data_IF_041964356218
#
_entry.id   IF_041964356218
#
_cell.length_a   1.000
_cell.length_b   1.000
_cell.length_c   1.000
_cell.angle_alpha   90.00
_cell.angle_beta   90.00
_cell.angle_gamma   90.00
#
_symmetry.space_group_name_H-M   'P 1'
#
loop_
_entity.id
_entity.type
_entity.pdbx_description
1 polymer ?
#
# COMPACT_ATOMS: atom_id res chain seq x y z
N UNK A 1 -10.93 24.67 -55.06
CA UNK A 1 -11.33 25.27 -53.47
C UNK A 1 -10.07 25.72 -52.94
N UNK A 2 -9.59 27.10 -52.99
CA UNK A 2 -8.21 27.61 -52.26
C UNK A 2 -8.75 28.12 -50.95
N UNK A 3 -8.86 27.18 -49.68
CA UNK A 3 -8.71 27.14 -48.66
C UNK A 3 -7.43 28.39 -48.21
N UNK A 4 -8.23 29.45 -47.28
CA UNK A 4 -7.76 30.38 -46.88
C UNK A 4 -6.64 30.19 -46.01
N UNK A 5 -5.34 30.58 -45.87
CA UNK A 5 -4.28 30.80 -44.96
C UNK A 5 -4.53 30.77 -43.40
N UNK A 6 -5.55 31.43 -43.12
CA UNK A 6 -6.35 31.48 -42.16
C UNK A 6 -7.35 29.99 -41.73
N UNK A 7 -8.11 30.06 -42.68
CA UNK A 7 -8.60 28.66 -42.26
C UNK A 7 -8.06 27.23 -41.84
N UNK A 8 -6.61 27.42 -42.35
CA UNK A 8 -5.91 26.13 -42.33
C UNK A 8 -5.00 26.05 -41.20
N UNK A 9 -4.66 27.54 -40.48
CA UNK A 9 -4.28 27.81 -39.03
C UNK A 9 -5.37 27.19 -38.26
N UNK A 10 -6.78 27.84 -38.44
CA UNK A 10 -7.61 27.63 -37.39
C UNK A 10 -8.30 26.08 -37.21
N UNK A 11 -7.75 25.14 -38.00
CA UNK A 11 -8.20 24.10 -38.56
C UNK A 11 -7.21 23.21 -38.10
N UNK A 12 -5.62 23.32 -37.88
CA UNK A 12 -4.69 22.59 -37.72
C UNK A 12 -4.52 23.13 -35.97
N UNK A 13 -5.00 24.03 -35.60
CA UNK A 13 -5.14 24.49 -33.79
C UNK A 13 -6.45 23.95 -33.05
N UNK A 14 -7.74 23.74 -34.18
CA UNK A 14 -8.64 23.49 -33.46
C UNK A 14 -8.43 21.05 -32.96
N UNK A 15 -7.94 21.05 -34.42
CA UNK A 15 -7.11 19.61 -34.56
C UNK A 15 -5.98 19.26 -32.88
N UNK A 16 -5.28 20.20 -33.05
CA UNK A 16 -3.83 20.32 -31.59
C UNK A 16 -4.86 20.29 -30.25
N UNK A 17 -5.89 21.00 -30.16
CA UNK A 17 -6.61 21.43 -29.45
C UNK A 17 -7.42 19.39 -28.87
N UNK A 18 -7.82 19.27 -29.94
CA UNK A 18 -8.59 17.98 -29.61
C UNK A 18 -7.48 16.83 -29.84
N UNK A 19 -6.75 16.78 -30.27
CA UNK A 19 -5.58 15.73 -30.01
C UNK A 19 -4.95 15.62 -28.13
N UNK A 20 -4.66 17.29 -27.89
CA UNK A 20 -4.35 17.09 -26.70
C UNK A 20 -5.43 16.89 -25.21
N UNK A 21 -6.94 17.13 -25.64
CA UNK A 21 -7.66 16.33 -24.89
C UNK A 21 -7.77 15.52 -24.81
N UNK A 22 -8.10 14.49 -25.87
CA UNK A 22 -8.17 13.25 -26.21
C UNK A 22 -6.55 12.29 -25.44
N UNK A 23 -5.65 12.55 -25.50
CA UNK A 23 -4.82 12.54 -24.73
C UNK A 23 -4.64 12.84 -23.37
N UNK A 24 -4.80 14.16 -22.97
CA UNK A 24 -5.14 14.25 -21.57
C UNK A 24 -6.19 13.36 -20.47
N UNK A 25 -7.36 13.38 -21.72
CA UNK A 25 -8.10 12.47 -20.95
C UNK A 25 -7.91 10.98 -20.82
N UNK A 26 -7.33 10.38 -21.84
CA UNK A 26 -6.60 8.66 -22.09
C UNK A 26 -5.51 9.19 -20.54
N UNK A 27 -4.96 9.91 -20.30
CA UNK A 27 -3.94 9.97 -19.12
C UNK A 27 -4.77 10.05 -17.82
N UNK A 28 -6.14 10.89 -17.54
CA UNK A 28 -6.52 11.35 -16.54
C UNK A 28 -7.58 9.35 -15.91
N UNK A 29 -7.77 8.95 -17.24
CA UNK A 29 -8.93 7.87 -17.23
C UNK A 29 -7.68 6.72 -16.93
N UNK A 30 -6.74 6.45 -16.93
CA UNK A 30 -5.69 5.60 -16.79
C UNK A 30 -5.41 5.40 -15.02
N UNK A 31 -4.56 6.67 -14.80
CA UNK A 31 -4.16 6.83 -13.21
C UNK A 31 -5.25 6.84 -12.90
N UNK A 32 -6.41 7.29 -13.11
CA UNK A 32 -7.97 6.97 -12.10
C UNK A 32 -7.72 6.16 -11.90
N UNK A 33 -8.25 4.45 -12.62
CA UNK A 33 -7.64 3.08 -12.25
C UNK A 33 -7.09 3.11 -11.22
N UNK A 34 -5.98 3.45 -10.84
CA UNK A 34 -5.05 3.30 -9.67
C UNK A 34 -5.61 3.33 -8.59
N UNK A 35 -6.18 4.50 -8.63
CA UNK A 35 -7.16 5.13 -7.50
C UNK A 35 -8.43 4.44 -7.31
N UNK A 36 -9.25 3.87 -8.47
CA UNK A 36 -10.49 3.71 -8.29
C UNK A 36 -11.01 2.08 -7.35
N UNK A 37 -9.93 1.50 -7.26
CA UNK A 37 -10.11 0.09 -5.70
C UNK A 37 -9.92 1.03 -4.52
N UNK A 38 -9.16 2.04 -4.51
CA UNK A 38 -9.38 2.43 -3.02
C UNK A 38 -10.82 3.22 -2.71
N UNK A 39 -10.94 3.96 -3.55
CA UNK A 39 -12.70 4.43 -3.38
C UNK A 39 -13.62 3.42 -2.53
N UNK A 40 -13.79 2.34 -3.28
CA UNK A 40 -14.16 1.30 -2.80
C UNK A 40 -13.80 0.24 -1.60
N UNK A 41 -14.21 -0.03 -0.70
CA UNK A 41 -14.01 -0.56 0.14
C UNK A 41 -13.15 -2.14 -0.20
N UNK A 42 -12.33 -2.36 -0.63
CA UNK A 42 -12.00 -3.92 -0.75
C UNK A 42 -11.91 -4.77 0.52
N UNK A 43 -12.75 -5.40 0.18
CA UNK A 43 -12.61 -6.62 0.91
C UNK A 43 -10.94 -7.49 1.05
N UNK A 44 -10.64 -8.18 2.04
CA UNK A 44 -9.47 -9.06 2.01
C UNK A 44 -9.25 -10.06 1.38
N UNK A 45 -10.86 -10.72 1.33
CA UNK A 45 -11.12 -12.54 0.38
C UNK A 45 -10.56 -12.19 -0.62
N UNK A 46 -11.89 -11.10 -1.51
CA UNK A 46 -11.74 -10.51 -2.45
C UNK A 46 -10.07 -9.97 -3.32
N UNK A 47 -9.21 -9.49 -2.35
CA UNK A 47 -8.36 -9.08 -2.80
C UNK A 47 -7.04 -10.33 -3.12
N UNK A 48 -7.28 -11.13 -1.76
CA UNK A 48 -6.51 -12.28 -1.19
C UNK A 48 -6.81 -13.65 -2.34
N UNK A 49 -8.01 -13.77 -3.31
CA UNK A 49 -8.11 -14.39 -4.29
C UNK A 49 -7.82 -13.67 -5.88
N UNK A 50 -7.79 -12.91 -5.66
CA UNK A 50 -6.62 -12.56 -7.30
C UNK A 50 -5.40 -12.35 -7.08
N UNK A 51 -4.78 -12.64 -5.37
CA UNK A 51 -3.16 -13.01 -5.71
C UNK A 51 -2.64 -14.52 -5.14
N UNK A 52 -1.74 -14.63 -6.22
CA UNK A 52 -1.16 -15.97 -5.92
C UNK A 52 -0.26 -15.81 -4.85
N UNK A 53 0.86 -14.92 -5.01
CA UNK A 53 2.19 -14.88 -4.30
C UNK A 53 2.54 -13.14 -4.48
N UNK A 54 3.23 -12.87 -3.53
CA UNK A 54 4.15 -11.60 -3.56
C UNK A 54 5.24 -11.38 -2.31
N UNK A 55 6.35 -10.98 -3.35
CA UNK A 55 7.46 -11.00 -2.65
C UNK A 55 8.16 -9.99 -2.05
N UNK A 56 8.75 -9.40 -1.47
CA UNK A 56 8.85 -7.78 -0.92
C UNK A 56 10.09 -7.87 0.02
N UNK A 57 10.68 -6.79 0.25
CA UNK A 57 11.86 -6.22 0.75
C UNK A 57 11.43 -5.67 1.82
N UNK A 58 11.76 -5.85 3.17
CA UNK A 58 11.79 -4.91 4.18
C UNK A 58 13.22 -4.34 4.86
N UNK A 59 13.15 -2.84 4.89
CA UNK A 59 14.44 -3.00 5.55
C UNK A 59 13.80 -1.75 6.57
N UNK A 60 14.71 -1.48 7.62
CA UNK A 60 14.22 -1.69 9.23
C UNK A 60 15.61 -0.21 9.54
N UNK A 61 15.20 1.32 9.43
CA UNK A 61 15.79 2.42 10.34
C UNK A 61 15.74 2.32 11.22
N UNK A 62 16.49 2.70 12.54
CA UNK A 62 18.13 3.18 12.35
C UNK A 62 18.84 1.56 12.36
N UNK A 63 18.47 0.57 12.76
CA UNK A 63 18.52 -0.64 12.67
C UNK A 63 19.71 -1.40 11.89
N UNK A 64 18.86 -1.13 10.63
CA UNK A 64 19.93 -1.42 9.26
C UNK A 64 19.53 -2.86 8.96
N UNK A 65 18.80 -3.75 9.52
CA UNK A 65 17.97 -4.78 9.52
C UNK A 65 17.29 -4.89 8.09
N UNK A 66 17.66 -6.02 7.07
CA UNK A 66 16.66 -5.83 5.73
C UNK A 66 16.29 -7.80 6.42
N UNK A 67 15.11 -7.54 5.63
CA UNK A 67 14.39 -8.85 5.52
C UNK A 67 13.61 -9.02 4.15
N UNK A 68 13.27 -10.24 3.87
CA UNK A 68 12.48 -10.91 2.67
C UNK A 68 11.39 -11.43 3.20
N UNK A 69 10.23 -10.90 2.95
CA UNK A 69 9.04 -11.55 3.04
C UNK A 69 8.23 -11.89 1.92
N UNK A 70 7.90 -13.06 1.96
CA UNK A 70 7.07 -14.39 1.35
C UNK A 70 5.85 -14.69 1.36
N UNK A 71 4.67 -14.20 0.84
CA UNK A 71 2.76 -13.93 0.87
C UNK A 71 2.73 -15.13 -0.24
N UNK A 72 2.45 -15.88 0.44
CA UNK A 72 1.52 -17.17 -0.52
C UNK A 72 0.05 -17.66 -0.72
N UNK A 73 -0.72 -17.37 -1.02
CA UNK A 73 -2.15 -17.89 -0.88
C UNK A 73 -2.38 -18.96 -1.82
N UNK A 74 -3.18 -19.47 -0.83
CA UNK A 74 -3.87 -20.85 -1.17
C UNK A 74 -5.54 -19.98 -1.42
N UNK A 75 -5.84 -20.42 -2.53
CA UNK A 75 -7.43 -19.25 -2.33
C UNK A 75 -8.10 -21.44 -2.60
N UNK A 76 -8.00 -22.20 -2.64
CA UNK A 76 -8.89 -23.35 -2.14
C UNK A 76 -9.36 -23.40 -0.69
N UNK A 77 -8.39 -23.50 0.03
CA UNK A 77 -8.60 -23.56 1.69
C UNK A 77 -8.27 -22.17 2.07
N UNK A 78 -8.78 -20.84 1.46
CA UNK A 78 -8.84 -19.58 2.39
C UNK A 78 -8.25 -19.04 3.01
N UNK A 79 -6.08 -19.64 3.16
CA UNK A 79 -5.25 -19.59 3.71
C UNK A 79 -4.47 -18.48 3.33
N UNK A 80 -3.56 -18.35 3.98
CA UNK A 80 -2.28 -17.67 3.45
C UNK A 80 -1.39 -17.91 4.42
N UNK A 81 -0.11 -17.94 3.82
CA UNK A 81 1.37 -18.41 4.41
C UNK A 81 2.28 -17.26 4.30
N UNK A 82 2.73 -16.39 5.22
CA UNK A 82 3.56 -15.37 5.27
C UNK A 82 4.79 -15.62 5.77
N UNK A 83 6.10 -15.32 5.18
CA UNK A 83 7.17 -16.10 5.76
C UNK A 83 8.42 -15.28 5.90
N UNK A 84 8.86 -14.83 6.70
CA UNK A 84 10.44 -13.21 6.81
C UNK A 84 11.23 -14.02 6.85
N UNK A 85 12.16 -13.78 6.17
CA UNK A 85 13.61 -14.29 6.16
C UNK A 85 14.86 -12.95 6.27
N UNK A 86 15.88 -13.31 7.01
CA UNK A 86 16.85 -12.49 6.95
C UNK A 86 17.96 -12.70 5.54
N UNK A 87 18.79 -12.03 4.80
CA UNK A 87 19.64 -12.29 3.99
C UNK A 87 20.46 -13.40 4.21
N UNK A 88 20.64 -14.10 4.77
CA UNK A 88 21.16 -15.38 5.13
C UNK A 88 20.09 -16.15 4.19
N UNK A 89 18.71 -16.44 4.25
CA UNK A 89 17.78 -17.33 3.90
C UNK A 89 16.95 -17.97 5.41
N UNK A 90 17.63 -17.73 6.21
CA UNK A 90 16.78 -17.91 7.57
C UNK A 90 15.82 -17.39 8.38
N UNK A 91 14.79 -18.35 8.58
CA UNK A 91 13.24 -17.91 8.62
C UNK A 91 13.35 -16.72 10.47
N UNK A 92 13.02 -16.28 10.37
CA UNK A 92 13.18 -15.19 11.53
C UNK A 92 11.55 -14.90 11.78
N UNK A 93 10.88 -15.22 11.66
CA UNK A 93 8.96 -15.25 11.71
C UNK A 93 8.18 -15.82 10.35
N UNK A 94 6.93 -16.25 10.95
CA UNK A 94 6.10 -16.65 9.40
C UNK A 94 4.93 -16.82 10.59
N UNK A 95 3.61 -16.31 9.53
CA UNK A 95 2.33 -15.96 9.59
C UNK A 95 1.54 -17.12 8.76
N UNK A 96 0.80 -17.94 9.70
CA UNK A 96 -0.12 -18.69 8.57
C UNK A 96 -1.76 -18.19 8.67
N UNK A 97 -2.77 -17.57 8.29
CA UNK A 97 -3.70 -17.48 8.59
C UNK A 97 -4.91 -17.99 7.82
N UNK A 98 -6.41 -18.48 8.47
CA UNK A 98 -7.52 -18.49 7.24
C UNK A 98 -8.13 -16.86 7.22
N UNK A 99 -8.78 -16.81 6.22
CA UNK A 99 -9.39 -16.07 6.02
C UNK A 99 -11.19 -15.82 5.57
N UNK A 100 -11.75 -14.61 5.41
CA UNK A 100 -13.15 -14.79 4.91
C UNK A 100 -13.46 -13.91 3.64
N UNK A 101 -14.61 -13.67 3.51
CA UNK A 101 -14.56 -12.38 2.57
C UNK A 101 -14.25 -10.75 3.44
N UNK A 102 -14.21 -11.07 4.74
CA UNK A 102 -13.97 -9.39 5.15
C UNK A 102 -12.73 -9.89 6.34
N UNK A 103 -12.45 -10.56 6.76
CA UNK A 103 -11.28 -10.67 8.34
C UNK A 103 -10.39 -12.35 7.97
N UNK A 104 -9.69 -11.85 8.95
CA UNK A 104 -8.51 -12.75 9.53
C UNK A 104 -9.93 -13.67 10.44
N UNK A 105 -9.98 -14.87 10.80
CA UNK A 105 -10.84 -15.94 11.28
C UNK A 105 -9.48 -16.17 12.24
N UNK A 106 -8.67 -16.63 11.98
CA UNK A 106 -7.84 -17.70 13.11
C UNK A 106 -6.15 -17.29 12.09
N UNK A 107 -5.18 -17.59 12.83
CA UNK A 107 -3.86 -17.33 12.27
C UNK A 107 -2.65 -17.96 13.62
N UNK A 108 -1.87 -18.40 13.12
CA UNK A 108 -0.57 -19.23 13.63
C UNK A 108 0.26 -18.28 12.98
N UNK A 109 1.12 -18.24 14.67
CA UNK A 109 2.08 -16.46 14.27
C UNK A 109 3.50 -17.56 14.98
N UNK A 110 4.83 -17.43 14.42
CA UNK A 110 5.76 -17.82 15.28
C UNK A 110 6.86 -16.50 14.62
N UNK A 111 7.29 -16.53 15.72
CA UNK A 111 8.68 -15.21 15.38
C UNK A 111 9.13 -15.37 17.31
N UNK A 112 10.79 -15.19 16.88
CA UNK A 112 11.28 -15.17 17.94
C UNK A 112 11.79 -16.63 18.54
N UNK A 113 11.12 -17.93 17.63
CA UNK A 113 11.32 -19.39 18.60
C UNK A 113 9.87 -19.32 19.25
N UNK A 114 9.17 -18.42 19.57
CA UNK A 114 7.63 -19.02 20.06
C UNK A 114 6.95 -18.65 18.95
N UNK A 115 5.78 -19.69 19.21
CA UNK A 115 4.56 -20.02 18.66
C UNK A 115 3.08 -19.95 19.36
N UNK A 116 2.39 -19.17 18.83
CA UNK A 116 1.55 -18.97 18.96
C UNK A 116 -0.02 -18.72 18.25
N UNK A 117 -1.22 -19.89 18.14
CA UNK A 117 -2.96 -20.12 17.74
C UNK A 117 -3.62 -18.69 18.32
N UNK A 118 -3.91 -18.15 17.12
CA UNK A 118 -4.62 -17.03 17.66
C UNK A 118 -6.15 -17.12 17.13
N UNK A 119 -7.06 -17.30 17.88
CA UNK A 119 -8.56 -16.69 17.60
C UNK A 119 -9.33 -15.90 18.21
N UNK A 120 -10.64 -15.54 18.11
CA UNK A 120 -11.87 -14.52 18.82
C UNK A 120 -10.73 -13.68 19.30
N UNK A 121 -10.64 -12.74 20.56
CA UNK A 121 -9.88 -11.28 21.23
C UNK A 121 -8.63 -11.79 20.78
N UNK A 122 -7.79 -12.76 21.01
CA UNK A 122 -6.50 -12.39 21.41
C UNK A 122 -6.02 -12.67 19.72
N UNK A 123 -6.82 -12.84 18.44
CA UNK A 123 -6.38 -12.40 17.22
C UNK A 123 -6.70 -11.36 16.95
N UNK A 124 -7.65 -10.78 17.71
CA UNK A 124 -7.72 -8.83 17.24
C UNK A 124 -6.19 -7.84 17.47
N UNK A 125 -5.49 -7.92 18.50
CA UNK A 125 -4.27 -7.36 18.98
C UNK A 125 -3.23 -7.33 17.87
N UNK A 126 -3.19 -8.40 16.55
CA UNK A 126 -2.13 -9.01 15.61
C UNK A 126 -2.95 -8.56 14.68
N UNK A 127 -4.22 -8.32 14.16
CA UNK A 127 -4.64 -8.13 12.76
C UNK A 127 -3.72 -6.96 11.90
N UNK A 128 -3.45 -5.67 13.00
CA UNK A 128 -3.02 -4.66 12.54
C UNK A 128 -1.78 -5.39 11.81
N UNK A 129 -0.59 -5.90 12.71
CA UNK A 129 0.47 -6.29 12.37
C UNK A 129 0.34 -7.19 11.40
N UNK A 130 -0.42 -7.96 11.06
CA UNK A 130 -0.44 -9.12 9.86
C UNK A 130 -0.76 -8.33 8.76
N UNK A 131 -1.78 -7.04 9.10
CA UNK A 131 -2.44 -6.90 7.83
C UNK A 131 -1.19 -5.70 7.35
N UNK A 132 -0.34 -5.28 8.25
CA UNK A 132 0.48 -3.84 7.76
C UNK A 132 1.79 -4.32 7.17
N UNK A 133 2.24 -5.23 8.06
CA UNK A 133 3.86 -5.89 7.73
C UNK A 133 4.67 -4.82 8.72
N UNK A 134 4.28 -4.17 9.61
CA UNK A 134 4.77 -3.19 10.50
C UNK A 134 4.34 -3.28 11.86
N UNK A 135 5.15 -3.38 12.99
CA UNK A 135 5.32 -3.12 14.36
C UNK A 135 5.58 -1.64 14.42
N UNK A 136 4.21 -1.05 15.52
CA UNK A 136 5.06 0.28 16.18
C UNK A 136 4.85 0.40 17.57
N UNK A 137 5.49 0.54 18.36
CA UNK A 137 5.78 0.79 19.94
C UNK A 137 6.00 2.15 20.28
N UNK A 138 5.02 2.33 21.43
CA UNK A 138 5.41 3.97 22.09
C UNK A 138 6.14 3.52 23.37
N UNK A 139 6.96 4.19 23.65
CA UNK A 139 7.61 4.27 25.42
C UNK A 139 7.07 5.56 25.99
N UNK A 140 6.02 5.29 27.08
CA UNK A 140 5.21 6.47 27.73
C UNK A 140 6.53 7.55 28.63
N UNK A 141 7.54 6.75 28.66
CA UNK A 141 8.46 6.93 30.03
C UNK A 141 8.97 8.16 28.94
N UNK A 142 9.63 7.73 27.83
CA UNK A 142 10.91 8.37 27.14
C UNK A 142 10.64 8.86 26.03
N UNK A 143 9.06 9.03 25.52
CA UNK A 143 8.45 9.26 24.29
C UNK A 143 9.39 9.03 23.31
N UNK A 144 10.23 7.98 23.36
CA UNK A 144 10.50 7.07 22.15
C UNK A 144 9.33 6.38 21.30
N UNK A 145 9.33 6.69 20.01
CA UNK A 145 8.55 5.46 18.67
C UNK A 145 9.82 5.02 18.45
N UNK A 146 9.27 3.13 18.52
CA UNK A 146 10.04 2.57 17.88
C UNK A 146 9.30 1.59 16.79
N UNK A 147 9.47 1.46 15.50
CA UNK A 147 9.51 0.61 14.18
C UNK A 147 10.01 -0.48 14.17
N UNK A 148 9.35 -1.49 13.61
CA UNK A 148 9.87 -2.65 13.55
C UNK A 148 9.09 -3.19 12.21
N UNK A 149 9.89 -4.44 11.67
CA UNK A 149 9.17 -5.30 10.73
C UNK A 149 8.15 -6.80 11.26
N UNK A 150 7.13 -7.34 10.47
CA UNK A 150 6.59 -7.86 11.33
C UNK A 150 6.03 -8.40 9.70
N UNK A 151 6.04 -10.49 9.75
CA UNK A 151 5.79 -10.83 8.66
C UNK A 151 3.90 -11.09 8.18
N UNK A 152 4.08 -10.16 7.12
CA UNK A 152 2.51 -9.23 7.06
C UNK A 152 2.41 -9.14 5.52
N UNK A 153 0.80 -8.45 5.30
CA UNK A 153 0.63 -8.68 3.49
C UNK A 153 1.36 -7.13 3.54
N UNK A 154 1.77 -6.17 4.31
CA UNK A 154 2.62 -5.14 3.80
C UNK A 154 2.32 -4.24 2.68
N UNK A 155 2.89 -4.50 1.45
CA UNK A 155 2.87 -3.65 0.01
C UNK A 155 0.91 -4.53 -1.00
N UNK A 156 0.55 -5.64 -0.13
CA UNK A 156 -0.35 -5.96 -0.37
C UNK A 156 -2.21 -5.14 -0.06
N UNK A 157 -1.81 -4.93 1.15
CA UNK A 157 -2.72 -4.61 1.91
C UNK A 157 -2.68 -3.49 3.39
N UNK A 158 -1.25 -3.03 3.37
CA UNK A 158 -0.91 -2.28 4.14
C UNK A 158 -1.60 -0.88 4.31
N UNK A 159 -1.41 -0.62 2.82
CA UNK A 159 -2.49 0.74 2.63
C UNK A 159 -3.77 0.94 2.56
N UNK A 160 -4.45 -0.43 2.09
CA UNK A 160 -6.20 -0.11 2.24
C UNK A 160 -6.50 0.11 4.28
N UNK A 161 -5.61 -1.09 4.79
CA UNK A 161 -5.58 -0.92 6.54
C UNK A 161 -5.25 0.71 7.04
N UNK A 162 -4.76 1.32 6.68
CA UNK A 162 -4.63 2.64 6.99
C UNK A 162 -5.76 3.26 6.38
N UNK A 163 -5.67 3.50 5.23
CA UNK A 163 -6.84 4.61 4.64
C UNK A 163 -8.10 3.90 5.44
N UNK A 164 -8.58 2.68 5.81
CA UNK A 164 -9.83 2.49 6.61
C UNK A 164 -9.64 2.60 8.09
N UNK A 165 -8.50 2.47 8.68
CA UNK A 165 -8.13 3.31 10.06
C UNK A 165 -8.54 4.68 9.93
N UNK A 166 -7.53 5.52 9.34
CA UNK A 166 -7.75 6.94 9.02
C UNK A 166 -9.04 7.56 8.26
N UNK A 167 -10.01 6.30 8.03
CA UNK A 167 -11.26 7.14 7.65
C UNK A 167 -11.07 8.11 6.14
N UNK A 168 -10.40 7.63 5.18
CA UNK A 168 -9.94 8.37 4.53
C UNK A 168 -11.34 8.11 3.03
N UNK A 169 -11.91 9.45 2.98
CA UNK A 169 -12.54 9.48 1.68
C UNK A 169 -12.07 9.15 0.24
N UNK A 170 -11.76 8.45 -0.15
CA UNK A 170 -10.71 8.44 -1.56
C UNK A 170 -12.10 8.81 -2.74
N UNK A 171 -13.47 8.42 -2.41
CA UNK A 171 -14.51 8.96 -3.65
C UNK A 171 -14.07 10.76 -3.47
N UNK A 172 -14.41 11.15 -2.58
CA UNK A 172 -14.81 12.73 -2.11
C UNK A 172 -13.16 12.90 -2.36
N UNK A 173 -11.79 12.79 -2.26
CA UNK A 173 -10.46 13.40 -2.53
C UNK A 173 -10.73 12.94 -4.50
N UNK A 174 -10.74 12.17 -4.62
CA UNK A 174 -11.03 11.83 -6.38
C UNK A 174 -12.42 12.89 -6.71
N UNK A 175 -12.87 13.56 -6.55
CA UNK A 175 -13.99 14.55 -6.45
C UNK A 175 -13.53 16.07 -6.08
N UNK A 176 -12.26 16.65 -5.59
CA UNK A 176 -11.79 17.27 -5.22
C UNK A 176 -12.50 17.95 -3.80
N UNK A 177 -12.46 17.14 -3.11
CA UNK A 177 -12.87 17.52 -1.63
C UNK A 177 -11.94 17.42 -0.78
N UNK A 178 -11.86 18.19 0.47
CA UNK A 178 -10.60 18.17 1.30
C UNK A 178 -10.24 17.38 2.11
N UNK A 179 -9.52 16.71 2.73
CA UNK A 179 -8.77 15.55 3.44
C UNK A 179 -9.54 15.46 4.67
N UNK A 180 -9.97 14.79 5.98
CA UNK A 180 -10.62 15.22 7.03
C UNK A 180 -9.71 16.17 8.11
N UNK A 181 -10.53 16.35 8.90
CA UNK A 181 -9.64 17.22 10.02
C UNK A 181 -8.46 16.38 10.62
N UNK A 182 -8.37 15.05 10.56
CA UNK A 182 -7.29 14.45 11.22
C UNK A 182 -5.89 14.11 10.27
N UNK A 183 -6.19 14.11 9.24
CA UNK A 183 -5.42 13.76 8.32
C UNK A 183 -5.40 14.44 6.92
N UNK A 184 -4.17 15.04 6.76
CA UNK A 184 -4.12 15.35 5.11
C UNK A 184 -3.51 14.07 4.76
N UNK A 185 -4.05 14.14 3.32
CA UNK A 185 -3.81 13.38 1.95
C UNK A 185 -3.27 13.62 0.71
N UNK A 186 -2.34 13.42 0.72
CA UNK A 186 -1.63 13.94 -1.12
C UNK A 186 -1.84 12.56 -1.92
N UNK A 187 -2.15 12.96 -2.97
CA UNK A 187 -1.56 11.63 -4.20
C UNK A 187 -0.85 13.23 -5.46
N UNK A 188 -0.37 12.03 -6.09
CA UNK A 188 0.22 12.68 -7.04
C UNK A 188 0.24 11.63 -8.25
N UNK A 189 -0.16 11.40 -9.60
CA UNK A 189 -0.35 10.75 -10.99
C UNK A 189 1.20 10.87 -11.11
N UNK A 190 1.93 9.81 -11.55
CA UNK A 190 3.46 10.01 -11.68
C UNK A 190 3.43 8.42 -12.62
N UNK A 191 4.67 7.81 -13.58
CA UNK A 191 5.14 6.98 -13.84
C UNK A 191 6.36 6.57 -12.80
N UNK A 192 5.66 5.11 -12.46
CA UNK A 192 6.30 4.26 -11.32
C UNK A 192 6.73 2.63 -12.11
N UNK A 193 8.06 2.81 -11.84
CA UNK A 193 9.28 1.76 -12.36
C UNK A 193 8.72 0.29 -11.69
N UNK A 194 8.88 -0.61 -12.58
CA UNK A 194 8.56 -1.84 -11.52
C UNK A 194 9.13 -3.06 -12.68
N UNK A 195 10.23 -4.08 -12.55
CA UNK A 195 10.90 -4.86 -12.90
C UNK A 195 11.40 -4.41 -14.48
N UNK A 196 11.84 -2.94 -14.99
CA UNK A 196 12.37 -2.28 -15.73
C UNK A 196 11.31 -1.89 -16.77
N UNK A 197 9.97 -2.17 -16.12
CA UNK A 197 8.72 -1.06 -16.80
C UNK A 197 7.85 -0.66 -16.34
N UNK A 198 7.72 0.41 -16.76
CA UNK A 198 7.14 2.22 -16.36
C UNK A 198 5.48 1.77 -16.48
N UNK A 199 4.83 1.74 -15.66
CA UNK A 199 3.33 1.85 -15.53
C UNK A 199 3.02 2.99 -14.99
N UNK A 200 1.73 3.44 -15.31
CA UNK A 200 1.09 4.76 -14.93
C UNK A 200 0.62 4.28 -13.30
N UNK A 201 1.11 4.97 -12.55
CA UNK A 201 1.09 5.22 -11.16
C UNK A 201 0.58 5.84 -10.18
N UNK A 202 0.50 5.70 -9.01
CA UNK A 202 0.34 7.30 -7.82
C UNK A 202 1.05 7.27 -6.66
N UNK A 203 1.73 7.80 -6.67
CA UNK A 203 1.99 8.15 -5.09
C UNK A 203 1.19 8.69 -4.31
N UNK A 204 0.98 8.50 -3.02
CA UNK A 204 0.16 8.65 -1.86
C UNK A 204 0.98 8.84 -0.70
N UNK A 205 0.42 9.99 -0.30
CA UNK A 205 1.42 10.40 1.27
C UNK A 205 0.12 10.71 2.38
N UNK A 206 -0.04 9.96 3.14
CA UNK A 206 -0.75 9.80 4.14
C UNK A 206 -0.25 10.93 5.58
N UNK A 207 -0.74 11.77 5.98
CA UNK A 207 0.31 12.56 7.16
C UNK A 207 -0.99 12.65 8.34
N UNK A 208 -1.07 11.78 9.25
CA UNK A 208 -1.87 12.59 10.60
C UNK A 208 -1.78 14.14 11.02
N UNK A 209 -2.58 14.68 10.86
CA UNK A 209 -2.98 15.96 11.82
C UNK A 209 -2.71 16.04 13.16
N UNK A 210 -3.26 14.78 13.45
CA UNK A 210 -3.66 15.06 15.50
C UNK A 210 -2.11 13.67 15.36
N UNK A 211 -1.40 14.41 16.64
CA UNK A 211 -0.51 12.92 16.76
C UNK A 211 -1.28 12.01 17.92
N UNK A 212 -1.05 10.95 17.37
CA UNK A 212 -1.54 9.63 17.86
C UNK A 212 -0.70 9.20 19.23
N UNK A 213 0.14 9.96 19.73
CA UNK A 213 1.19 9.89 20.53
C UNK A 213 1.22 11.35 21.09
N UNK A 214 0.73 12.71 21.21
CA UNK A 214 0.89 13.45 21.52
C UNK A 214 2.24 14.70 20.72
N UNK A 215 2.60 15.00 21.55
CA UNK A 215 3.79 16.55 20.95
C UNK A 215 5.10 15.72 19.63
N UNK A 216 4.84 14.34 19.90
CA UNK A 216 6.42 14.15 19.12
C UNK A 216 5.75 13.66 17.39
N UNK A 217 7.01 14.08 17.11
CA UNK A 217 7.31 14.68 15.58
C UNK A 217 6.21 13.53 14.50
N UNK A 218 5.74 14.50 13.36
CA UNK A 218 4.75 13.53 11.87
C UNK A 218 4.86 12.40 11.79
N UNK A 219 3.73 11.22 12.14
CA UNK A 219 4.24 10.06 11.44
C UNK A 219 3.58 10.22 10.12
N UNK A 220 4.23 9.72 8.87
CA UNK A 220 3.86 9.69 8.01
C UNK A 220 3.53 8.25 7.17
N UNK A 221 2.89 7.96 6.05
CA UNK A 221 3.12 6.83 5.37
C UNK A 221 2.95 7.28 3.64
N UNK A 222 4.00 6.90 3.25
CA UNK A 222 4.08 6.71 1.63
C UNK A 222 4.08 5.98 1.45
N UNK A 223 3.27 5.74 -0.05
CA UNK A 223 3.29 4.27 -0.71
C UNK A 223 3.44 4.84 -2.24
N UNK A 224 3.86 3.89 -3.53
CA UNK A 224 3.82 4.13 -4.89
C UNK A 224 3.41 3.31 -5.23
N UNK A 225 1.75 3.10 -5.91
CA UNK A 225 0.92 2.36 -5.95
C UNK A 225 0.67 1.95 -7.82
N UNK A 226 0.69 0.58 -8.43
CA UNK A 226 0.85 0.22 -9.78
C UNK A 226 -0.66 -0.15 -9.58
N UNK A 227 -1.16 -0.65 -11.05
CA UNK A 227 -2.34 -2.12 -11.26
C UNK A 227 -1.67 -2.97 -11.96
N UNK A 228 -1.74 -4.00 -11.36
CA UNK A 228 -1.54 -4.90 -12.33
C UNK A 228 -2.62 -6.03 -12.28
N UNK A 229 -3.23 -6.05 -13.72
CA UNK A 229 -4.41 -6.65 -14.42
C UNK A 229 -5.63 -6.53 -12.84
N UNK A 230 -5.75 -5.19 -13.11
CA UNK A 230 -6.59 -4.70 -12.16
C UNK A 230 -6.49 -4.67 -10.29
N UNK A 231 -5.42 -5.40 -10.01
CA UNK A 231 -5.27 -5.23 -8.53
C UNK A 231 -4.47 -4.24 -8.22
N UNK A 232 -4.45 -3.03 -7.61
CA UNK A 232 -3.74 -2.67 -6.97
C UNK A 232 -2.40 -3.24 -5.99
N UNK A 233 -1.69 -2.92 -6.41
CA UNK A 233 0.10 -3.22 -5.43
C UNK A 233 0.81 -2.14 -5.32
N UNK A 234 1.34 -1.71 -3.90
CA UNK A 234 2.08 -0.78 -3.84
C UNK A 234 3.99 -1.80 -4.52
N UNK A 235 4.14 -0.88 -4.84
CA UNK A 235 5.38 -1.18 -5.12
C UNK A 235 6.48 -0.73 -4.35
N UNK A 236 6.32 0.13 -3.41
CA UNK A 236 6.63 0.76 -2.20
C UNK A 236 6.00 1.26 -1.47
N UNK A 237 6.30 1.38 0.49
CA UNK A 237 5.49 1.53 1.02
C UNK A 237 6.67 2.01 2.34
N UNK A 238 6.24 3.21 2.59
CA UNK A 238 7.31 3.82 3.86
C UNK A 238 6.47 3.91 4.91
N UNK A 239 6.39 3.27 6.21
CA UNK A 239 6.02 3.67 7.45
C UNK A 239 6.91 4.38 8.37
N UNK A 240 6.73 6.16 8.60
CA UNK A 240 7.87 5.99 9.67
C UNK A 240 7.54 7.65 10.24
N UNK A 241 8.49 8.03 11.21
CA UNK A 241 8.47 9.38 11.42
C UNK A 241 9.49 10.32 10.78
N UNK A 242 9.29 11.44 10.43
CA UNK A 242 10.38 12.32 10.26
C UNK A 242 11.91 12.25 10.11
N UNK A 243 11.99 11.27 9.15
CA UNK A 243 13.71 11.05 8.97
C UNK A 243 13.84 9.86 10.13
N UNK A 244 14.27 9.58 11.30
CA UNK A 244 15.18 9.12 11.64
C UNK A 244 14.55 7.58 12.34
N UNK A 245 13.23 7.19 12.54
CA UNK A 245 12.91 5.81 12.26
C UNK A 245 11.57 5.59 11.48
N UNK A 246 11.57 4.70 10.33
CA UNK A 246 10.96 4.25 9.73
C UNK A 246 11.27 2.60 9.20
N UNK A 247 10.13 1.83 8.34
CA UNK A 247 9.79 0.52 7.53
C UNK A 247 9.94 1.41 6.00
N UNK A 248 10.37 0.66 5.25
CA UNK A 248 10.07 0.49 3.66
C UNK A 248 10.38 -0.79 3.42
N UNK A 249 9.53 -0.69 2.33
CA UNK A 249 9.35 -2.23 1.73
C UNK A 249 8.93 -1.54 0.27
N UNK A 250 9.69 -2.67 -0.48
CA UNK A 250 9.60 -2.80 -2.23
C UNK A 250 9.78 -3.77 -2.95
N UNK A 251 8.74 -3.75 -2.88
CA UNK A 251 8.13 -5.11 -4.17
C UNK A 251 9.30 -5.68 -5.16
N UNK A 252 9.60 -7.01 -4.77
CA UNK A 252 11.08 -7.60 -5.66
C UNK A 252 9.73 -8.20 -6.61
N UNK A 253 8.74 -8.99 -6.37
CA UNK A 253 7.98 -10.06 -7.04
C UNK A 253 6.79 -10.13 -7.14
N UNK A 254 5.28 -9.90 -8.06
CA UNK A 254 4.08 -10.48 -7.27
C UNK A 254 3.46 -11.15 -8.43
N UNK A 255 2.55 -12.15 -8.11
CA UNK A 255 1.68 -12.78 -9.38
C UNK A 255 0.46 -12.46 -9.05
N UNK A 256 -0.51 -12.65 -10.08
CA UNK A 256 -1.81 -11.90 -10.06
C UNK A 256 -2.19 -13.06 -10.92
N UNK A 257 -4.03 -13.12 -10.78
CA UNK A 257 -4.69 -14.10 -11.74
C UNK A 257 -5.68 -12.62 -12.30
#
# INVERSE_FOLDING_TARGET
LRVSRLALIVIVLFAATIAVGIVGLGFYYSYRSVLSPLAKPMQLGSLLHRVHSIEYKVYVSPSGDTYYVNVVVNVSDNTTKITMTNPSGTAVGSVLFHFNATNITWALISFGGLSENLSGSNLTAYIPLILTGVSVSYNPYTGAISVGAFPGLGLLYGLYYYSSYYGIDWKGLLQGQSSSSTVSVGYTFAPVDFNGKSFNGVIITITPTTSLFGTYGGYSISASLISLKGVPVATQLIVGTGGANYVSMSLLQVSVS
#
